data_IF_105719298731
#
_entry.id   IF_105719298731
#
_cell.length_a   1.000
_cell.length_b   1.000
_cell.length_c   1.000
_cell.angle_alpha   90.00
_cell.angle_beta   90.00
_cell.angle_gamma   90.00
#
_symmetry.space_group_name_H-M   'P 1'
#
loop_
_entity.id
_entity.type
_entity.pdbx_description
1 polymer ?
#
# COMPACT_ATOMS: atom_id res chain seq x y z
N UNK A 1 -20.23 21.17 -3.32
CA UNK A 1 -20.25 19.46 -3.64
C UNK A 1 -20.43 18.43 -1.96
N UNK A 2 -20.95 19.08 -1.30
CA UNK A 2 -21.54 17.78 0.05
C UNK A 2 -22.95 18.13 -0.64
N UNK A 3 -23.53 17.99 -1.43
CA UNK A 3 -24.91 18.24 -2.24
C UNK A 3 -25.01 16.45 -3.13
N UNK A 4 -23.41 16.35 -3.60
CA UNK A 4 -23.78 15.01 -4.09
C UNK A 4 -23.75 14.07 -3.36
N UNK A 5 -23.32 13.79 -2.34
CA UNK A 5 -23.58 12.44 -1.47
C UNK A 5 -25.20 12.07 -0.87
N UNK A 6 -25.92 13.66 -1.00
CA UNK A 6 -26.91 13.67 -0.64
C UNK A 6 -27.76 12.78 -1.73
N UNK A 7 -27.48 13.16 -2.66
CA UNK A 7 -28.29 13.02 -4.42
C UNK A 7 -27.80 11.34 -4.73
N UNK A 8 -26.18 10.82 -4.47
CA UNK A 8 -26.50 9.34 -4.40
C UNK A 8 -26.85 8.53 -3.32
N UNK A 9 -27.24 9.29 -2.34
CA UNK A 9 -28.30 8.61 -1.23
C UNK A 9 -30.11 8.06 -1.44
N UNK A 10 -30.05 9.50 -2.10
CA UNK A 10 -31.69 9.10 -3.37
C UNK A 10 -32.04 7.78 -4.08
N UNK A 11 -30.65 8.28 -5.09
CA UNK A 11 -30.78 7.17 -5.94
C UNK A 11 -30.30 6.05 -5.43
N UNK A 12 -29.88 5.65 -4.51
CA UNK A 12 -29.52 4.46 -4.56
C UNK A 12 -31.17 3.58 -3.42
N UNK A 13 -31.57 4.96 -2.49
CA UNK A 13 -32.62 4.73 -1.85
C UNK A 13 -33.96 3.93 -2.77
N UNK A 14 -34.11 4.94 -3.81
CA UNK A 14 -35.15 4.86 -4.76
C UNK A 14 -34.63 3.58 -5.60
N UNK A 15 -33.79 3.33 -6.24
CA UNK A 15 -32.80 1.98 -7.05
C UNK A 15 -33.49 0.45 -6.04
N UNK A 16 -33.54 0.25 -4.66
CA UNK A 16 -33.58 -0.22 -3.92
C UNK A 16 -35.33 -0.38 -3.68
N UNK A 17 -35.92 0.75 -3.34
CA UNK A 17 -37.20 1.00 -3.22
C UNK A 17 -38.03 0.59 -4.94
N UNK A 18 -37.62 0.42 -5.68
CA UNK A 18 -38.34 0.00 -7.22
C UNK A 18 -37.90 -1.32 -7.25
N UNK A 19 -36.73 -1.92 -7.10
CA UNK A 19 -35.83 -3.15 -7.28
C UNK A 19 -37.01 -4.00 -6.44
N UNK A 20 -37.60 -3.99 -5.40
CA UNK A 20 -38.87 -4.45 -4.24
C UNK A 20 -39.71 -4.37 -5.01
N UNK A 21 -40.13 -3.90 -5.86
CA UNK A 21 -41.57 -3.59 -6.46
C UNK A 21 -41.86 -5.02 -7.94
N UNK A 22 -42.30 -5.90 -6.82
CA UNK A 22 -42.78 -6.94 -8.08
C UNK A 22 -43.55 -6.49 -9.04
N UNK A 23 -43.35 -5.70 -10.34
CA UNK A 23 -44.80 -5.28 -11.04
C UNK A 23 -45.31 -6.03 -11.92
N UNK A 24 -44.99 -7.78 -11.51
CA UNK A 24 -46.26 -8.57 -12.08
C UNK A 24 -46.98 -9.26 -11.16
N UNK A 25 -46.79 -9.18 -9.71
CA UNK A 25 -47.52 -10.25 -8.94
C UNK A 25 -49.07 -9.74 -8.82
N UNK A 26 -49.78 -10.78 -9.32
CA UNK A 26 -51.42 -10.93 -8.69
C UNK A 26 -51.65 -11.01 -7.96
N UNK A 27 -50.93 -11.05 -6.44
CA UNK A 27 -50.73 -11.43 -5.17
C UNK A 27 -51.11 -10.58 -4.43
N UNK A 28 -52.36 -9.89 -3.68
CA UNK A 28 -52.15 -8.90 -2.58
C UNK A 28 -51.01 -8.90 -2.00
N UNK A 29 -51.36 -9.64 -0.69
CA UNK A 29 -49.95 -9.82 0.49
C UNK A 29 -48.59 -9.33 -0.30
N UNK A 30 -47.77 -9.86 -1.46
CA UNK A 30 -46.82 -9.34 -2.27
C UNK A 30 -46.60 -7.68 -2.28
N UNK A 31 -48.00 -7.15 -2.96
CA UNK A 31 -48.38 -6.32 -3.09
C UNK A 31 -47.79 -5.59 -2.32
N UNK A 32 -48.62 -5.89 -0.89
CA UNK A 32 -48.43 -5.07 0.34
C UNK A 32 -47.04 -5.12 0.97
N UNK A 33 -46.39 -6.19 0.54
CA UNK A 33 -44.83 -6.44 1.18
C UNK A 33 -43.77 -5.44 0.42
N UNK A 34 -44.61 -5.41 -0.77
CA UNK A 34 -43.28 -4.23 -1.77
C UNK A 34 -43.61 -2.75 -1.57
N UNK A 35 -44.66 -2.57 -1.34
CA UNK A 35 -45.99 -1.16 -1.08
C UNK A 35 -44.59 -0.74 0.31
N UNK A 36 -44.94 -1.80 1.27
CA UNK A 36 -44.14 -1.06 2.63
C UNK A 36 -42.71 -1.27 2.56
N UNK A 37 -41.97 -1.74 1.54
CA UNK A 37 -40.66 -2.03 1.33
C UNK A 37 -40.12 -0.64 0.25
N UNK A 38 -40.73 -0.17 -0.26
CA UNK A 38 -41.24 1.04 -1.26
C UNK A 38 -40.82 2.06 0.08
N UNK A 39 -41.55 1.93 0.40
CA UNK A 39 -41.69 3.38 1.61
C UNK A 39 -40.71 3.53 2.58
N UNK A 40 -40.21 2.09 3.09
CA UNK A 40 -39.14 1.91 3.59
C UNK A 40 -37.81 2.45 2.99
N UNK A 41 -37.68 2.65 1.72
CA UNK A 41 -36.82 2.96 0.53
C UNK A 41 -36.45 4.37 0.66
N UNK A 42 -37.59 4.99 0.18
CA UNK A 42 -38.33 6.39 0.20
C UNK A 42 -37.64 7.06 1.83
N UNK A 43 -38.03 6.76 2.84
CA UNK A 43 -37.29 7.13 4.24
C UNK A 43 -36.02 7.00 4.25
N UNK A 44 -35.41 6.42 3.63
CA UNK A 44 -33.73 6.40 3.72
C UNK A 44 -32.86 7.30 3.00
N UNK A 45 -33.69 7.34 1.59
CA UNK A 45 -33.50 8.70 0.26
C UNK A 45 -33.31 10.29 0.86
N UNK A 46 -35.08 9.96 1.47
CA UNK A 46 -35.19 11.11 2.32
C UNK A 46 -34.22 11.85 3.12
N UNK A 47 -34.07 10.30 4.35
CA UNK A 47 -32.85 11.25 5.30
C UNK A 47 -31.44 11.08 5.07
N UNK A 48 -30.67 11.19 3.99
CA UNK A 48 -29.46 11.17 3.70
C UNK A 48 -29.66 12.37 2.98
N UNK A 49 -30.56 12.70 2.17
CA UNK A 49 -30.47 14.34 1.91
C UNK A 49 -30.45 15.18 2.80
N UNK A 50 -31.21 15.08 3.41
CA UNK A 50 -31.61 16.00 4.97
C UNK A 50 -30.21 15.96 5.26
N UNK A 51 -29.32 14.78 5.55
CA UNK A 51 -28.11 14.95 6.70
C UNK A 51 -27.01 15.69 5.47
N UNK A 52 -27.22 15.41 4.32
CA UNK A 52 -26.64 16.24 2.91
C UNK A 52 -26.63 17.51 3.17
N UNK A 53 -28.16 17.83 3.28
CA UNK A 53 -28.01 19.45 3.17
C UNK A 53 -27.72 20.04 4.37
N UNK A 54 -28.19 19.29 5.89
CA UNK A 54 -27.89 19.95 7.22
C UNK A 54 -25.50 19.90 6.71
N UNK A 55 -25.13 18.77 6.36
CA UNK A 55 -24.07 18.71 6.67
C UNK A 55 -23.07 19.96 5.42
N UNK A 56 -23.75 20.18 4.14
CA UNK A 56 -23.61 21.40 3.53
C UNK A 56 -24.17 22.67 3.89
N UNK A 57 -24.83 23.17 4.98
CA UNK A 57 -25.15 24.31 5.27
C UNK A 57 -23.86 24.40 6.58
N UNK A 58 -23.67 23.21 7.06
CA UNK A 58 -22.57 23.34 8.07
C UNK A 58 -20.78 23.75 7.30
N UNK A 59 -21.08 22.93 6.38
CA UNK A 59 -19.66 23.07 5.44
C UNK A 59 -19.12 24.39 5.10
N UNK A 60 -20.39 25.12 4.65
CA UNK A 60 -20.64 26.84 4.13
C UNK A 60 -19.83 27.69 5.01
N UNK A 61 -19.73 27.64 6.40
CA UNK A 61 -18.85 28.79 7.08
C UNK A 61 -17.40 28.38 7.31
N UNK A 62 -16.88 27.07 7.39
CA UNK A 62 -15.62 27.59 6.91
C UNK A 62 -14.94 27.79 5.68
N UNK A 63 -15.86 27.28 5.13
CA UNK A 63 -15.27 27.78 3.62
C UNK A 63 -15.52 29.16 3.40
N UNK A 64 -16.14 29.94 4.11
CA UNK A 64 -16.23 31.54 3.71
C UNK A 64 -14.74 31.97 4.19
N UNK A 65 -14.62 30.91 5.68
CA UNK A 65 -13.56 31.46 6.39
C UNK A 65 -12.40 30.99 5.40
N UNK A 66 -12.05 30.45 4.87
CA UNK A 66 -10.97 29.98 4.17
C UNK A 66 -10.90 30.77 2.79
N UNK A 67 -12.05 30.83 2.74
CA UNK A 67 -11.76 32.06 1.09
C UNK A 67 -11.59 33.37 1.41
N UNK A 68 -12.02 33.80 2.35
CA UNK A 68 -11.64 35.29 3.44
C UNK A 68 -9.94 35.45 3.16
N UNK A 69 -9.06 34.34 3.83
CA UNK A 69 -7.91 34.21 4.24
C UNK A 69 -7.16 34.29 2.57
N UNK A 70 -7.34 33.52 2.16
CA UNK A 70 -7.34 33.05 0.62
C UNK A 70 -7.01 34.65 -0.29
N UNK A 71 -8.14 35.38 0.08
CA UNK A 71 -8.06 36.73 -0.69
C UNK A 71 -7.69 37.82 0.21
N UNK A 72 -6.90 37.73 1.90
CA UNK A 72 -6.02 38.35 2.32
C UNK A 72 -4.59 38.29 2.12
N UNK A 73 -4.54 37.07 1.53
CA UNK A 73 -3.03 36.44 1.31
C UNK A 73 -2.87 36.61 -0.18
N UNK A 74 -3.86 36.71 -0.88
CA UNK A 74 -3.73 37.32 -2.66
C UNK A 74 -3.25 38.83 -2.61
N UNK A 75 -4.14 40.01 -1.68
CA UNK A 75 -4.34 41.58 -1.70
C UNK A 75 -2.78 41.30 -0.84
N UNK A 76 -2.08 40.26 -0.17
CA UNK A 76 -0.49 40.71 0.39
C UNK A 76 0.50 40.43 -0.73
N UNK A 77 0.48 39.38 -1.10
CA UNK A 77 1.01 39.11 -2.60
C UNK A 77 0.99 40.14 -3.51
N UNK A 78 -0.09 40.93 -3.78
CA UNK A 78 -0.74 42.28 -4.52
C UNK A 78 0.53 43.47 -4.44
N UNK A 79 0.00 43.55 -2.66
CA UNK A 79 1.25 44.29 -2.22
C UNK A 79 2.26 44.06 -2.31
N UNK A 80 2.96 43.48 -2.48
CA UNK A 80 4.30 42.99 -2.40
C UNK A 80 4.72 43.16 -4.10
N UNK A 81 4.17 42.36 -4.80
CA UNK A 81 4.82 42.73 -5.94
C UNK A 81 4.52 44.38 -6.22
N UNK A 82 3.61 45.08 -5.80
CA UNK A 82 3.75 46.85 -6.48
C UNK A 82 4.72 47.40 -5.35
N UNK A 83 5.12 47.37 -3.80
CA UNK A 83 6.20 48.20 -3.33
C UNK A 83 7.39 47.51 -3.23
N UNK A 84 7.64 46.31 -3.73
CA UNK A 84 8.87 45.46 -3.76
C UNK A 84 9.31 45.41 -5.08
N UNK A 85 8.41 44.55 -5.58
CA UNK A 85 8.86 43.66 -7.28
C UNK A 85 8.94 45.13 -8.21
N UNK A 86 7.75 45.36 -8.53
CA UNK A 86 8.09 46.87 -9.53
C UNK A 86 8.72 47.94 -9.04
N UNK A 87 9.29 48.45 -7.81
CA UNK A 87 10.18 49.56 -7.57
C UNK A 87 11.90 48.98 -8.08
N UNK A 88 11.54 47.71 -7.90
CA UNK A 88 13.02 47.05 -8.00
C UNK A 88 13.50 46.63 -9.66
N UNK A 89 11.97 46.68 -10.20
CA UNK A 89 12.11 46.71 -11.75
C UNK A 89 12.49 47.41 -12.11
N UNK A 90 11.84 49.21 -11.84
CA UNK A 90 11.72 50.01 -12.44
C UNK A 90 13.13 50.65 -12.13
N UNK A 91 13.91 50.34 -10.81
CA UNK A 91 14.93 50.85 -10.54
C UNK A 91 16.23 50.02 -11.29
N UNK A 92 16.10 48.74 -11.79
CA UNK A 92 16.86 48.08 -12.79
C UNK A 92 16.71 48.51 -13.79
N UNK A 93 15.41 49.22 -14.68
CA UNK A 93 15.27 49.64 -15.76
C UNK A 93 15.80 51.34 -16.16
N UNK A 94 15.77 51.73 -14.78
CA UNK A 94 16.13 53.35 -14.91
C UNK A 94 18.13 52.76 -14.90
N UNK A 95 18.38 52.03 -13.85
CA UNK A 95 19.90 51.55 -14.12
C UNK A 95 20.12 51.21 -15.03
N UNK A 96 19.49 49.96 -16.21
CA UNK A 96 19.66 49.70 -17.60
C UNK A 96 19.86 51.02 -18.65
N UNK A 97 18.97 52.47 -18.55
CA UNK A 97 19.51 53.79 -19.21
C UNK A 97 20.57 54.39 -19.00
N UNK A 98 20.83 54.50 -17.65
CA UNK A 98 21.72 55.27 -17.14
C UNK A 98 22.99 53.87 -17.51
N UNK A 99 22.89 53.22 -17.45
CA UNK A 99 24.16 51.73 -17.70
C UNK A 99 24.29 51.73 -19.35
N UNK A 100 23.38 52.21 -19.92
CA UNK A 100 23.48 52.61 -21.70
C UNK A 100 24.12 54.02 -22.00
N UNK A 101 24.01 54.82 -21.14
CA UNK A 101 24.78 55.80 -21.79
C UNK A 101 26.46 56.18 -20.82
N UNK A 102 26.83 54.81 -20.34
CA UNK A 102 27.84 54.61 -19.69
C UNK A 102 28.95 53.39 -20.06
N UNK A 103 28.02 52.30 -20.85
CA UNK A 103 28.27 51.37 -21.27
C UNK A 103 29.13 51.33 -22.62
N UNK A 104 28.43 52.74 -23.13
CA UNK A 104 29.58 53.28 -24.53
C UNK A 104 31.09 53.14 -24.28
N UNK A 105 31.47 53.89 -23.52
CA UNK A 105 32.91 53.47 -22.71
C UNK A 105 33.65 52.05 -21.86
N UNK A 106 32.85 51.27 -21.90
CA UNK A 106 33.08 49.76 -21.48
C UNK A 106 32.81 48.92 -21.63
N UNK A 107 32.42 48.98 -23.44
CA UNK A 107 31.98 47.86 -23.47
C UNK A 107 33.31 46.80 -23.80
N UNK A 108 34.30 46.81 -24.00
CA UNK A 108 35.38 46.13 -23.96
C UNK A 108 35.73 44.96 -22.42
N UNK A 109 35.66 45.66 -21.73
CA UNK A 109 35.59 45.29 -20.16
C UNK A 109 34.42 44.45 -19.26
N UNK A 110 33.33 44.59 -20.11
CA UNK A 110 32.52 43.57 -19.70
C UNK A 110 32.30 42.48 -20.88
N UNK A 111 32.91 42.26 -22.09
CA UNK A 111 33.56 41.20 -23.03
C UNK A 111 34.06 40.15 -22.43
N UNK A 112 35.22 40.65 -21.85
CA UNK A 112 36.36 40.29 -21.44
C UNK A 112 35.65 39.70 -19.76
N UNK A 113 35.01 40.33 -19.38
CA UNK A 113 34.25 39.90 -17.74
C UNK A 113 33.62 38.64 -18.02
N UNK A 114 32.45 38.44 -19.27
CA UNK A 114 31.87 37.44 -19.97
C UNK A 114 32.70 36.02 -20.83
N UNK A 115 33.51 36.73 -21.37
CA UNK A 115 34.57 35.44 -21.77
C UNK A 115 35.00 34.82 -20.55
N UNK A 116 35.47 35.55 -19.69
CA UNK A 116 36.51 34.90 -18.39
C UNK A 116 35.38 33.99 -17.86
N UNK A 117 34.22 34.75 -17.35
CA UNK A 117 33.07 33.77 -16.85
C UNK A 117 32.45 32.34 -17.88
N UNK A 118 32.52 32.17 -18.84
CA UNK A 118 32.38 30.96 -19.88
C UNK A 118 33.46 30.32 -19.84
N UNK A 119 34.53 30.67 -19.77
CA UNK A 119 35.93 29.63 -19.71
C UNK A 119 35.92 29.24 -18.39
N UNK A 120 35.49 29.70 -17.34
CA UNK A 120 35.25 29.30 -15.88
C UNK A 120 34.14 28.36 -15.52
N UNK A 121 33.00 28.45 -16.44
CA UNK A 121 32.18 27.50 -16.24
C UNK A 121 32.34 26.13 -17.04
N UNK A 122 33.12 26.33 -18.35
CA UNK A 122 33.38 24.79 -19.18
C UNK A 122 34.28 24.34 -18.51
N UNK A 123 35.42 24.93 -17.56
CA UNK A 123 36.51 23.83 -16.57
C UNK A 123 35.48 23.72 -15.57
N UNK A 124 34.66 23.77 -14.62
CA UNK A 124 33.72 23.83 -13.42
C UNK A 124 32.21 22.35 -14.03
N UNK A 125 32.23 22.29 -15.41
CA UNK A 125 31.52 21.40 -16.04
C UNK A 125 31.60 20.10 -16.52
N UNK A 126 33.57 20.73 -16.60
CA UNK A 126 34.33 19.50 -16.83
C UNK A 126 34.88 18.74 -15.84
N UNK A 127 35.21 19.45 -14.87
CA UNK A 127 35.19 18.76 -13.36
C UNK A 127 34.71 18.22 -13.08
N UNK A 128 33.06 18.71 -13.05
CA UNK A 128 32.24 18.00 -12.75
C UNK A 128 31.72 16.34 -13.24
N UNK A 129 31.56 16.71 -14.62
CA UNK A 129 31.68 15.52 -15.34
C UNK A 129 32.89 14.55 -15.47
N UNK A 130 34.03 14.80 -14.86
CA UNK A 130 34.82 14.08 -14.60
C UNK A 130 34.30 13.00 -13.14
N UNK A 131 34.38 14.05 -11.96
CA UNK A 131 33.87 13.04 -10.63
C UNK A 131 32.86 12.51 -10.85
N UNK A 132 31.01 13.09 -11.99
CA UNK A 132 30.05 11.86 -12.17
C UNK A 132 30.71 10.81 -13.03
N UNK A 133 31.64 10.43 -13.81
CA UNK A 133 31.91 9.42 -14.54
C UNK A 133 32.73 8.48 -13.33
N UNK A 134 33.80 8.91 -12.18
CA UNK A 134 34.29 8.36 -11.77
C UNK A 134 32.91 7.65 -10.05
N UNK A 135 32.23 8.60 -9.96
CA UNK A 135 31.09 8.28 -9.30
C UNK A 135 30.37 6.95 -10.03
N UNK A 136 29.97 7.27 -11.46
CA UNK A 136 29.62 6.03 -11.89
C UNK A 136 30.70 4.46 -12.34
N UNK A 137 31.68 4.76 -12.12
CA UNK A 137 32.33 3.61 -12.21
C UNK A 137 32.29 3.15 -11.09
N UNK A 138 32.36 3.54 -9.47
CA UNK A 138 32.59 3.06 -8.53
C UNK A 138 31.00 2.55 -8.18
N UNK A 139 30.10 3.06 -8.47
CA UNK A 139 28.63 2.48 -8.69
C UNK A 139 28.79 1.37 -9.50
N UNK A 140 29.21 1.06 -10.97
CA UNK A 140 29.39 -0.03 -11.43
C UNK A 140 30.46 -1.27 -10.75
N UNK A 141 31.26 -0.82 -10.15
CA UNK A 141 32.00 -2.17 -8.90
C UNK A 141 31.24 -2.46 -7.98
N UNK A 142 30.17 -1.62 -7.42
CA UNK A 142 29.53 -1.84 -6.16
C UNK A 142 29.06 -2.65 -6.75
N UNK A 143 27.78 -2.58 -7.54
CA UNK A 143 26.58 -2.98 -8.73
C UNK A 143 27.20 -4.56 -8.79
N UNK A 144 28.64 -4.76 -9.30
CA UNK A 144 28.25 -5.78 -9.90
C UNK A 144 29.54 -6.93 -8.62
N UNK A 145 30.09 -6.50 -7.28
CA UNK A 145 29.99 -6.91 -6.21
C UNK A 145 28.79 -7.32 -5.81
N UNK A 146 28.02 -6.55 -5.65
CA UNK A 146 27.05 -6.82 -4.66
C UNK A 146 25.88 -8.29 -5.39
N UNK A 147 26.35 -8.27 -6.94
CA UNK A 147 25.20 -9.10 -7.80
C UNK A 147 26.21 -10.91 -7.15
N UNK A 148 27.48 -10.74 -7.41
CA UNK A 148 28.36 -11.43 -7.04
C UNK A 148 28.13 -12.23 -6.06
N UNK A 149 27.49 -11.39 -4.89
CA UNK A 149 27.87 -12.03 -3.45
C UNK A 149 26.37 -12.01 -2.79
N UNK A 150 25.15 -11.75 -3.83
CA UNK A 150 23.68 -11.62 -3.65
C UNK A 150 23.58 -13.72 -3.96
N UNK A 151 24.40 -13.46 -5.28
CA UNK A 151 24.22 -15.07 -6.12
C UNK A 151 24.73 -16.36 -5.15
N UNK A 152 26.13 -16.03 -4.50
CA UNK A 152 27.06 -16.83 -3.73
C UNK A 152 25.97 -16.97 -2.46
N UNK A 153 25.62 -15.99 -1.82
CA UNK A 153 24.93 -16.05 -0.62
C UNK A 153 23.10 -16.79 -0.91
N UNK A 154 22.94 -16.34 -1.69
CA UNK A 154 21.44 -17.46 -2.16
C UNK A 154 21.37 -18.77 -2.87
N UNK A 155 22.72 -19.18 -3.31
CA UNK A 155 22.61 -20.67 -3.75
C UNK A 155 23.62 -21.15 -2.37
N UNK A 156 24.25 -20.21 -1.33
CA UNK A 156 24.79 -21.18 -0.26
C UNK A 156 23.57 -20.95 0.58
N UNK A 157 22.52 -20.52 0.65
CA UNK A 157 21.18 -20.75 1.25
C UNK A 157 20.27 -21.76 1.01
N UNK A 158 20.03 -21.83 -0.02
CA UNK A 158 19.28 -23.14 -0.80
C UNK A 158 19.90 -24.26 -0.70
N UNK A 159 21.63 -24.77 -0.59
CA UNK A 159 22.14 -25.68 -0.22
C UNK A 159 22.10 -25.88 0.69
N UNK A 160 21.94 -25.28 2.06
CA UNK A 160 21.85 -25.05 3.69
C UNK A 160 20.24 -25.68 3.93
N UNK A 161 19.32 -24.94 2.99
CA UNK A 161 17.58 -25.59 2.98
C UNK A 161 17.64 -26.58 2.51
N UNK A 162 18.28 -26.74 1.66
CA UNK A 162 18.11 -28.25 1.61
C UNK A 162 18.29 -29.14 1.94
N UNK A 163 19.90 -29.58 2.45
CA UNK A 163 20.97 -30.44 3.42
C UNK A 163 19.78 -30.39 4.38
N UNK A 164 19.14 -29.17 5.39
CA UNK A 164 18.31 -29.34 6.33
C UNK A 164 17.20 -30.06 5.93
N UNK A 165 16.50 -29.50 4.83
CA UNK A 165 15.49 -30.90 4.81
C UNK A 165 15.81 -31.93 4.59
N UNK A 166 16.48 -31.98 3.82
CA UNK A 166 16.88 -33.43 3.47
C UNK A 166 16.79 -34.53 4.89
N UNK A 167 17.87 -33.73 5.74
CA UNK A 167 18.47 -34.52 7.00
C UNK A 167 16.98 -34.74 8.03
N UNK A 168 16.32 -33.70 7.86
CA UNK A 168 14.94 -33.91 8.45
C UNK A 168 13.90 -34.64 8.40
N UNK A 169 13.82 -34.74 6.75
CA UNK A 169 12.92 -35.87 6.28
C UNK A 169 13.67 -37.22 6.87
N UNK A 170 15.10 -37.30 6.67
CA UNK A 170 15.65 -38.86 6.66
C UNK A 170 15.41 -39.52 7.90
N UNK A 171 15.62 -38.75 9.09
CA UNK A 171 15.75 -38.75 10.23
C UNK A 171 14.33 -39.78 10.68
N UNK A 172 13.31 -38.97 10.39
CA UNK A 172 11.78 -39.73 11.11
C UNK A 172 11.85 -40.85 10.02
N UNK A 173 12.13 -41.00 9.00
CA UNK A 173 11.76 -41.97 8.18
C UNK A 173 12.44 -43.61 8.86
N UNK A 174 13.80 -43.28 8.79
CA UNK A 174 14.95 -44.37 9.71
C UNK A 174 14.18 -44.72 10.94
N UNK A 175 13.69 -43.79 11.71
CA UNK A 175 12.72 -44.20 13.22
C UNK A 175 11.67 -44.34 12.97
N UNK A 176 10.55 -44.23 12.15
CA UNK A 176 9.53 -44.88 11.68
C UNK A 176 9.74 -46.39 11.33
N UNK A 177 10.74 -46.72 10.27
CA UNK A 177 10.51 -47.71 10.02
C UNK A 177 11.44 -48.64 10.59
N UNK A 178 12.26 -48.65 11.90
CA UNK A 178 12.52 -49.47 12.88
C UNK A 178 11.42 -49.45 13.78
N UNK A 179 10.29 -48.89 14.42
CA UNK A 179 9.32 -48.84 15.00
C UNK A 179 8.28 -49.99 14.55
N UNK A 180 8.17 -49.48 13.00
CA UNK A 180 7.27 -50.76 12.39
C UNK A 180 8.25 -51.99 12.53
N UNK A 181 9.40 -52.48 12.39
CA UNK A 181 10.01 -53.51 12.32
C UNK A 181 9.85 -54.20 13.47
N UNK A 182 10.06 -52.94 14.81
CA UNK A 182 9.91 -53.64 16.53
C UNK A 182 8.41 -54.27 16.46
N UNK A 183 7.23 -53.52 15.93
CA UNK A 183 6.15 -53.50 16.10
C UNK A 183 5.85 -54.94 15.64
N UNK A 184 6.15 -55.68 14.34
CA UNK A 184 6.26 -56.81 13.66
C UNK A 184 6.36 -57.75 14.31
N UNK A 185 7.62 -57.71 14.89
CA UNK A 185 8.14 -58.47 15.85
C UNK A 185 7.40 -59.11 17.20
N UNK A 186 6.89 -57.96 17.85
CA UNK A 186 6.02 -58.20 18.81
C UNK A 186 4.61 -58.69 18.25
N UNK A 187 3.59 -58.69 17.28
CA UNK A 187 2.99 -59.03 17.01
C UNK A 187 3.05 -60.46 15.99
N UNK A 188 4.32 -60.72 15.98
CA UNK A 188 4.64 -62.06 15.49
C UNK A 188 4.67 -62.86 16.82
N UNK A 189 5.32 -61.92 17.68
CA UNK A 189 5.62 -62.83 19.23
C UNK A 189 4.01 -63.10 19.59
N UNK A 190 3.37 -62.20 19.70
CA UNK A 190 1.84 -62.19 20.17
C UNK A 190 1.28 -63.59 18.86
N UNK A 191 1.28 -63.56 18.14
CA UNK A 191 1.00 -64.64 17.25
C UNK A 191 1.52 -66.29 17.70
N UNK A 192 2.68 -66.01 18.14
CA UNK A 192 3.39 -67.49 18.21
C UNK A 192 2.83 -67.84 19.87
N UNK A 193 2.37 -66.52 20.89
CA UNK A 193 1.68 -66.53 22.09
C UNK A 193 0.58 -67.25 22.22
N UNK A 194 -0.28 -66.82 21.52
CA UNK A 194 -1.78 -66.93 21.10
C UNK A 194 -1.65 -68.50 20.39
N UNK A 195 -1.18 -68.75 19.57
CA UNK A 195 -0.40 -70.29 19.06
C UNK A 195 -0.22 -71.32 19.98
N UNK A 196 0.15 -70.88 21.04
CA UNK A 196 0.52 -71.49 22.33
C UNK A 196 -0.70 -71.77 23.36
N UNK A 197 -1.01 -70.32 23.50
CA UNK A 197 -2.45 -70.49 24.31
C UNK A 197 -3.33 -71.84 23.92
N UNK A 198 -3.67 -71.18 22.37
CA UNK A 198 -4.55 -72.03 21.77
C UNK A 198 -4.02 -73.44 21.96
N UNK A 199 -3.07 -73.96 21.73
CA UNK A 199 -3.04 -75.42 22.64
C UNK A 199 -3.34 -75.60 23.73
N UNK A 200 -3.34 -74.87 24.54
CA UNK A 200 -3.50 -75.10 26.36
C UNK A 200 -4.70 -74.15 26.45
N UNK A 201 -5.90 -74.37 26.21
CA UNK A 201 -7.48 -74.60 27.46
C UNK A 201 -7.14 -73.77 28.90
N UNK A 202 -7.07 -72.42 29.01
CA UNK A 202 -6.90 -72.04 30.21
C UNK A 202 -7.98 -72.40 30.92
N UNK A 203 -7.97 -73.22 31.91
CA UNK A 203 -9.21 -73.44 33.01
C UNK A 203 -9.17 -72.82 33.81
N UNK A 204 -9.90 -71.63 33.35
CA UNK A 204 -10.60 -70.76 34.86
C UNK A 204 -11.13 -71.33 35.73
N UNK A 205 -10.40 -71.27 36.94
CA UNK A 205 -10.87 -72.32 37.86
C UNK A 205 -11.84 -70.86 38.55
N UNK A 206 -13.08 -70.88 38.05
CA UNK A 206 -13.94 -70.15 38.54
C UNK A 206 -14.61 -70.66 40.11
N UNK A 207 -13.33 -69.78 41.29
CA UNK A 207 -13.52 -70.00 42.78
C UNK A 207 -15.58 -69.81 43.01
N UNK A 208 -15.79 -70.66 43.36
CA UNK A 208 -17.36 -70.54 43.55
C UNK A 208 -17.36 -69.59 44.70
N UNK A 209 -18.42 -68.80 45.33
CA UNK A 209 -19.54 -68.42 46.01
C UNK A 209 -20.82 -68.05 45.81
N UNK A 210 -21.49 -68.92 45.30
CA UNK A 210 -23.13 -68.70 45.40
C UNK A 210 -23.51 -68.99 46.36
N UNK A 211 -24.39 -68.04 47.31
CA UNK A 211 -25.47 -68.32 48.38
C UNK A 211 -25.13 -68.34 49.85
N UNK A 212 -24.81 -67.77 50.70
CA UNK A 212 -26.43 -67.11 51.17
C UNK A 212 -25.93 -66.10 52.26
#
# INVERSE_FOLDING_TARGET
MPTILGFIGTVQGLSQAVSSLSAGSTDPEALKASINNLTSGLGVAFDTTLLGLILSMIMSFPMAVMQKVEEEVITEIDAFCTEKLLPKLNDSQNASDDLLMSQIESVPAFAASLAKAHEHFLVQLKDASTTLKEAGDLLKNRLEAHQAKVESTFQSAVEKLTQDTSKALSQPTEQLNNYFASLSRGVESLNVTLRELGGQTITVKKKGFFSR
#
